data_IF_674870566648
#
_entry.id   IF_674870566648
#
_cell.length_a   1.000
_cell.length_b   1.000
_cell.length_c   1.000
_cell.angle_alpha   90.00
_cell.angle_beta   90.00
_cell.angle_gamma   90.00
#
_symmetry.space_group_name_H-M   'P 1'
#
loop_
_entity.id
_entity.type
_entity.pdbx_description
1 polymer ?
#
# COMPACT_ATOMS: atom_id res chain seq x y z
N UNK A 1 0.22 -9.88 -10.27
CA UNK A 1 0.91 -9.14 -9.36
C UNK A 1 -0.17 -7.89 -9.64
N UNK A 2 -0.89 -7.22 -7.65
CA UNK A 2 -1.33 -5.75 -7.84
C UNK A 2 -0.58 -5.27 -6.66
N UNK A 3 0.12 -4.28 -7.22
CA UNK A 3 0.90 -3.41 -6.40
C UNK A 3 -0.19 -2.00 -5.97
N UNK A 4 0.30 -1.57 -4.22
CA UNK A 4 -0.69 -0.83 -3.67
C UNK A 4 0.16 -0.22 -3.27
N UNK A 5 0.25 1.63 -3.88
CA UNK A 5 1.34 2.25 -2.90
C UNK A 5 1.53 3.29 -3.80
N UNK A 6 2.69 4.33 -3.40
CA UNK A 6 3.40 5.70 -4.16
C UNK A 6 4.10 4.65 -5.44
N UNK A 7 4.03 5.43 -6.56
CA UNK A 7 4.57 5.71 -8.04
C UNK A 7 4.14 6.69 -8.85
N UNK A 8 4.34 6.48 -10.34
CA UNK A 8 4.18 8.43 -10.77
C UNK A 8 2.69 8.22 -10.84
N UNK A 9 2.77 9.30 -10.62
CA UNK A 9 3.61 10.71 -10.87
C UNK A 9 4.40 11.54 -9.30
N UNK A 10 3.97 10.44 -8.50
CA UNK A 10 4.83 11.05 -6.77
C UNK A 10 6.16 10.47 -6.88
N UNK A 11 6.86 11.26 -6.42
CA UNK A 11 8.28 11.00 -6.68
C UNK A 11 8.88 10.75 -5.08
N UNK A 12 10.54 10.31 -4.84
CA UNK A 12 10.76 9.79 -3.86
C UNK A 12 11.69 8.26 -3.77
N UNK A 13 11.67 7.93 -2.48
CA UNK A 13 12.56 6.52 -1.83
C UNK A 13 11.25 5.71 -2.58
N UNK A 14 10.38 6.23 -1.94
CA UNK A 14 8.84 4.89 -1.60
C UNK A 14 8.37 4.94 -3.15
N UNK A 15 8.04 5.89 -3.97
CA UNK A 15 7.96 5.37 -5.21
C UNK A 15 8.74 4.34 -5.80
N UNK A 16 10.07 4.84 -5.68
CA UNK A 16 11.21 4.28 -6.70
C UNK A 16 11.18 2.64 -6.50
N UNK A 17 10.89 2.65 -5.04
CA UNK A 17 11.13 1.32 -4.72
C UNK A 17 9.95 0.52 -5.22
N UNK A 18 8.79 0.85 -5.13
CA UNK A 18 7.76 0.27 -5.77
C UNK A 18 7.43 -0.31 -7.15
N UNK A 19 8.01 1.05 -8.09
CA UNK A 19 8.78 0.55 -9.88
C UNK A 19 9.83 -0.36 -9.47
N UNK A 20 11.06 -0.29 -8.99
CA UNK A 20 11.51 -1.12 -8.59
C UNK A 20 11.10 -2.72 -8.64
N UNK A 21 10.44 -2.67 -7.54
CA UNK A 21 9.61 -4.34 -7.34
C UNK A 21 9.11 -4.49 -8.72
N UNK A 22 8.00 -3.79 -9.52
CA UNK A 22 7.32 -3.85 -10.46
C UNK A 22 8.04 -4.63 -11.44
N UNK A 23 9.16 -3.48 -11.68
CA UNK A 23 9.71 -4.15 -12.63
C UNK A 23 10.88 -5.54 -12.20
N UNK A 24 11.08 -5.60 -11.09
CA UNK A 24 11.52 -6.73 -11.07
C UNK A 24 11.13 -8.34 -11.29
N UNK A 25 9.35 -8.12 -10.82
CA UNK A 25 8.39 -8.95 -10.87
C UNK A 25 8.20 -9.17 -12.55
N UNK A 26 7.83 -7.90 -13.11
CA UNK A 26 7.96 -8.06 -14.28
C UNK A 26 9.01 -8.94 -15.35
N UNK A 27 10.28 -8.54 -15.01
CA UNK A 27 11.26 -9.36 -15.51
C UNK A 27 11.95 -10.59 -15.02
N UNK A 28 10.68 -11.40 -14.26
CA UNK A 28 10.65 -12.71 -13.61
C UNK A 28 9.16 -13.35 -14.33
N UNK A 29 8.72 -12.88 -15.19
CA UNK A 29 7.67 -13.19 -15.91
C UNK A 29 6.33 -13.12 -15.57
N UNK A 30 6.11 -12.38 -14.21
CA UNK A 30 4.67 -12.05 -13.30
C UNK A 30 3.81 -10.86 -14.31
N UNK A 31 2.64 -10.46 -14.19
CA UNK A 31 2.17 -9.85 -14.76
C UNK A 31 1.69 -8.90 -13.64
N UNK A 32 2.60 -7.61 -13.67
CA UNK A 32 2.37 -6.59 -12.68
C UNK A 32 1.72 -5.00 -13.07
N UNK A 33 0.87 -5.27 -12.13
CA UNK A 33 -0.13 -3.58 -12.33
C UNK A 33 0.71 -2.79 -11.39
N UNK A 34 0.56 -1.15 -10.96
CA UNK A 34 0.35 -0.69 -9.56
C UNK A 34 -1.14 0.23 -9.61
N UNK A 35 -1.39 0.46 -8.50
CA UNK A 35 -2.55 1.23 -8.28
C UNK A 35 -2.32 2.04 -7.23
N UNK A 36 -1.65 3.59 -8.01
CA UNK A 36 -1.41 4.92 -7.16
C UNK A 36 -2.49 5.94 -6.49
N UNK A 37 -1.71 6.59 -5.94
CA UNK A 37 -2.97 7.61 -5.18
C UNK A 37 -3.52 8.54 -6.36
N UNK A 38 -4.74 9.32 -6.60
CA UNK A 38 -4.72 10.38 -7.26
C UNK A 38 -5.06 11.52 -5.85
N UNK A 39 -5.60 11.28 -4.37
CA UNK A 39 -4.69 11.76 -3.47
C UNK A 39 -4.03 10.88 -2.29
N UNK A 40 -3.25 10.95 -2.34
CA UNK A 40 -1.86 10.06 -0.94
C UNK A 40 -2.39 11.47 0.61
N UNK A 41 -2.11 12.58 0.24
CA UNK A 41 -2.55 12.75 1.93
C UNK A 41 -3.43 14.09 1.16
N UNK A 42 -4.17 14.44 1.99
CA UNK A 42 -5.17 15.91 2.54
C UNK A 42 -4.19 17.16 2.29
N UNK A 43 -4.60 18.53 1.11
CA UNK A 43 -3.73 19.50 1.14
C UNK A 43 -3.36 19.76 2.13
N UNK A 44 -4.19 19.95 3.32
CA UNK A 44 -3.83 20.66 4.73
C UNK A 44 -2.49 19.76 5.85
N UNK A 45 -2.13 18.41 5.12
CA UNK A 45 -1.08 17.82 5.83
C UNK A 45 0.19 18.08 5.34
N UNK A 46 0.40 18.53 4.33
CA UNK A 46 1.20 18.88 3.52
C UNK A 46 1.34 20.30 2.64
N UNK A 47 1.23 21.56 3.80
CA UNK A 47 1.05 22.57 3.05
C UNK A 47 3.11 22.67 2.79
N UNK A 48 2.68 22.94 0.98
CA UNK A 48 3.92 23.54 0.91
C UNK A 48 4.75 22.91 -0.62
N UNK A 49 5.09 21.52 -0.63
CA UNK A 49 5.84 21.14 -2.12
C UNK A 49 5.15 19.76 -2.72
N UNK A 50 4.82 20.13 -4.00
CA UNK A 50 4.45 19.00 -4.94
C UNK A 50 5.24 17.69 -4.67
N UNK A 51 4.50 16.65 -4.21
CA UNK A 51 5.26 15.18 -4.14
C UNK A 51 5.21 14.70 -5.46
N UNK A 52 4.95 15.62 -6.44
CA UNK A 52 4.32 15.20 -7.86
C UNK A 52 5.42 15.93 -9.40
N UNK A 53 6.20 14.72 -9.88
CA UNK A 53 6.66 15.40 -11.36
C UNK A 53 5.81 15.29 -12.28
N UNK A 54 6.09 16.28 -13.11
CA UNK A 54 5.70 16.90 -14.59
C UNK A 54 6.13 15.79 -15.78
N UNK A 55 7.04 14.95 -15.64
CA UNK A 55 7.75 13.96 -16.55
C UNK A 55 6.45 12.90 -16.95
N UNK A 56 6.32 12.57 -18.36
CA UNK A 56 5.23 11.42 -18.31
C UNK A 56 5.70 9.81 -17.62
N UNK A 57 4.56 9.19 -17.58
CA UNK A 57 4.49 7.83 -16.46
C UNK A 57 5.95 7.15 -17.13
N UNK A 58 6.18 6.35 -16.42
CA UNK A 58 7.14 5.49 -17.78
C UNK A 58 6.28 4.29 -18.40
N UNK A 59 6.75 4.44 -19.59
CA UNK A 59 6.03 3.24 -20.96
C UNK A 59 6.30 1.57 -20.56
N UNK A 60 7.32 1.29 -19.67
CA UNK A 60 7.42 -0.09 -19.14
C UNK A 60 6.95 -0.35 -18.21
N UNK A 61 5.74 0.53 -17.09
CA UNK A 61 5.14 0.20 -15.88
C UNK A 61 3.24 0.24 -16.38
N UNK A 62 2.48 -0.89 -15.95
CA UNK A 62 1.26 -0.36 -15.62
C UNK A 62 0.86 0.23 -14.42
N UNK A 63 0.76 1.58 -14.65
CA UNK A 63 0.45 2.78 -13.44
C UNK A 63 -1.26 3.20 -13.16
N UNK A 64 -2.20 2.49 -13.11
CA UNK A 64 -3.48 3.60 -12.49
C UNK A 64 -3.35 4.24 -11.08
N UNK A 65 -3.99 5.42 -11.41
CA UNK A 65 -3.90 6.24 -10.39
C UNK A 65 -5.74 5.96 -9.93
N UNK A 66 -5.65 5.43 -8.98
CA UNK A 66 -7.03 5.29 -8.64
C UNK A 66 -7.32 5.27 -7.12
N UNK A 67 -6.35 5.21 -6.04
CA UNK A 67 -6.72 5.28 -4.99
C UNK A 67 -6.89 6.88 -4.42
N UNK A 68 -7.87 7.49 -3.19
CA UNK A 68 -7.93 8.10 -2.61
C UNK A 68 -8.24 8.14 -0.93
N UNK A 69 -7.12 8.54 -0.77
CA UNK A 69 -6.94 7.74 0.77
C UNK A 69 -7.88 8.19 1.97
N UNK A 70 -8.60 9.40 1.53
CA UNK A 70 -9.79 10.20 2.39
C UNK A 70 -11.00 9.71 2.05
N UNK A 71 -11.04 8.94 0.79
CA UNK A 71 -12.72 8.59 0.32
C UNK A 71 -13.14 7.12 0.46
N UNK A 72 -13.37 6.79 1.81
CA UNK A 72 -14.72 5.59 1.74
C UNK A 72 -14.57 4.70 1.02
N UNK A 73 -16.04 5.17 -0.13
CA UNK A 73 -16.50 5.51 -1.08
C UNK A 73 -15.56 4.48 -2.31
N UNK A 74 -14.34 5.16 -2.24
CA UNK A 74 -13.33 5.31 -2.95
C UNK A 74 -12.57 4.15 -2.96
N UNK A 75 -12.02 3.82 -1.27
CA UNK A 75 -11.34 2.40 -1.04
C UNK A 75 -12.56 1.27 -1.38
N UNK A 76 -13.85 1.00 -1.35
CA UNK A 76 -14.34 0.26 -1.38
C UNK A 76 -14.98 -0.02 -3.10
N UNK A 77 -14.55 0.85 -4.14
CA UNK A 77 -14.60 0.81 -5.12
C UNK A 77 -13.41 -0.13 -5.75
N UNK A 78 -12.33 0.64 -5.21
CA UNK A 78 -11.03 0.16 -5.91
C UNK A 78 -10.43 -1.67 -5.02
N UNK A 79 -11.49 -1.82 -3.84
CA UNK A 79 -11.11 -3.16 -2.97
C UNK A 79 -11.92 -3.72 -3.97
N UNK A 80 -13.35 -3.52 -4.49
CA UNK A 80 -13.81 -4.59 -5.31
C UNK A 80 -13.44 -4.43 -6.62
N UNK A 81 -12.66 -3.46 -7.34
CA UNK A 81 -11.81 -3.84 -8.31
C UNK A 81 -10.92 -4.84 -8.68
N UNK A 82 -10.20 -4.94 -7.61
CA UNK A 82 -9.21 -6.02 -7.32
C UNK A 82 -9.50 -6.87 -7.14
N UNK A 83 -10.62 -7.14 -6.40
CA UNK A 83 -11.42 -8.16 -5.79
C UNK A 83 -11.74 -8.73 -7.24
N UNK A 84 -12.29 -8.28 -8.07
CA UNK A 84 -12.79 -8.92 -9.68
C UNK A 84 -11.53 -9.65 -10.65
N UNK A 85 -10.56 -8.33 -10.59
CA UNK A 85 -9.22 -8.84 -11.09
C UNK A 85 -8.24 -10.15 -10.55
N UNK A 86 -8.44 -10.30 -9.61
CA UNK A 86 -8.05 -11.70 -8.86
C UNK A 86 -6.82 -11.95 -8.99
N UNK A 87 -5.75 -10.79 -8.71
CA UNK A 87 -4.38 -10.99 -8.30
C UNK A 87 -4.08 -11.94 -7.53
N UNK A 88 -2.74 -13.09 -8.10
CA UNK A 88 -2.83 -13.93 -6.88
C UNK A 88 -2.12 -13.28 -5.31
N UNK A 89 -1.61 -11.95 -5.69
CA UNK A 89 -0.87 -11.41 -4.70
C UNK A 89 -1.55 -9.86 -4.68
N UNK A 90 -1.53 -9.31 -3.49
CA UNK A 90 -1.55 -7.80 -3.55
C UNK A 90 -0.44 -7.73 -2.06
N UNK A 91 0.20 -6.00 -2.90
CA UNK A 91 1.64 -5.77 -2.14
C UNK A 91 1.29 -4.56 -2.44
N UNK A 92 1.38 -4.62 -0.44
CA UNK A 92 0.98 -3.32 -0.16
C UNK A 92 2.37 -2.31 0.17
N UNK A 93 2.51 -1.12 -0.10
CA UNK A 93 3.23 -0.41 0.96
C UNK A 93 2.75 0.45 2.27
N UNK A 94 3.45 0.15 3.18
CA UNK A 94 3.07 1.00 4.77
C UNK A 94 4.32 1.47 5.26
N UNK A 95 3.65 3.09 5.56
CA UNK A 95 5.04 3.63 6.42
C UNK A 95 4.15 4.81 7.10
N UNK A 96 2.77 4.66 7.65
CA UNK A 96 2.02 5.47 8.36
C UNK A 96 0.55 4.87 8.54
N UNK A 97 -0.15 5.20 9.83
CA UNK A 97 -0.94 4.76 10.42
C UNK A 97 -2.06 5.47 9.85
N UNK A 98 -2.26 6.60 9.24
CA UNK A 98 -3.12 7.28 8.34
C UNK A 98 -4.04 6.72 7.66
N UNK A 99 -2.90 5.91 6.52
CA UNK A 99 -2.95 4.77 5.28
C UNK A 99 -3.69 3.49 6.14
N UNK A 100 -3.90 3.30 7.13
CA UNK A 100 -4.78 2.00 7.71
C UNK A 100 -6.09 1.79 7.60
N UNK A 101 -7.10 2.70 7.19
CA UNK A 101 -8.61 2.72 7.01
C UNK A 101 -8.60 2.34 5.94
N UNK A 102 -7.78 3.40 4.89
CA UNK A 102 -7.87 3.12 3.75
C UNK A 102 -7.51 1.56 2.97
N UNK A 103 -5.86 1.08 3.33
CA UNK A 103 -5.31 -0.04 3.30
C UNK A 103 -6.31 -1.14 3.43
N UNK A 104 -6.44 -1.10 4.83
CA UNK A 104 -6.95 -2.62 5.89
C UNK A 104 -8.67 -2.85 5.07
N UNK A 105 -9.53 -1.28 4.31
CA UNK A 105 -10.55 -1.30 3.81
C UNK A 105 -10.04 -2.42 2.57
N UNK A 106 -9.45 -1.94 1.87
CA UNK A 106 -8.72 -2.63 0.49
C UNK A 106 -8.12 -3.68 0.49
N UNK A 107 -7.40 -4.28 1.32
CA UNK A 107 -7.04 -5.82 1.74
C UNK A 107 -8.25 -6.37 2.02
N UNK A 108 -9.04 -6.65 3.17
CA UNK A 108 -10.05 -7.16 3.11
C UNK A 108 -11.02 -7.32 2.65
N UNK A 109 -11.50 -6.53 1.05
CA UNK A 109 -12.38 -6.41 -0.08
C UNK A 109 -11.70 -7.10 -1.26
N UNK A 110 -10.48 -7.10 -1.39
CA UNK A 110 -9.64 -7.82 -2.45
C UNK A 110 -9.55 -8.98 -1.73
N UNK A 111 -9.12 -9.82 -0.42
CA UNK A 111 -9.10 -11.18 -0.05
C UNK A 111 -10.81 -12.04 -0.12
N UNK A 112 -11.44 -10.89 -0.33
CA UNK A 112 -12.87 -11.47 -0.13
C UNK A 112 -13.55 -12.86 -1.41
N UNK A 113 -12.53 -12.84 -2.58
CA UNK A 113 -12.58 -13.81 -3.63
C UNK A 113 -11.97 -15.35 -3.48
N UNK A 114 -11.26 -14.98 -1.86
CA UNK A 114 -10.93 -16.41 -1.50
C UNK A 114 -9.62 -17.27 -2.18
N UNK A 115 -8.95 -16.16 -3.14
CA UNK A 115 -7.84 -16.44 -3.90
C UNK A 115 -7.05 -15.68 -3.58
N UNK A 116 -7.24 -14.05 -3.60
CA UNK A 116 -5.94 -13.37 -3.35
C UNK A 116 -5.08 -13.26 -2.23
N UNK A 117 -4.40 -13.17 -2.48
CA UNK A 117 -3.07 -13.03 -0.87
C UNK A 117 -3.03 -11.36 -0.71
N UNK A 118 -2.76 -11.14 0.39
CA UNK A 118 -2.13 -9.85 0.76
C UNK A 118 -1.32 -9.48 1.21
N UNK A 119 0.31 -9.13 0.89
CA UNK A 119 1.21 -9.00 1.54
C UNK A 119 2.03 -7.28 1.60
N UNK A 120 2.00 -6.99 2.82
CA UNK A 120 2.70 -5.82 2.73
C UNK A 120 4.20 -6.00 3.07
N UNK A 121 4.72 -4.41 2.97
CA UNK A 121 6.19 -4.14 2.82
C UNK A 121 5.83 -3.31 3.58
N UNK A 122 6.71 -3.16 5.23
CA UNK A 122 5.92 -2.10 6.40
C UNK A 122 7.20 -1.61 6.56
N UNK A 123 7.58 -0.47 7.09
CA UNK A 123 8.97 0.42 7.33
C UNK A 123 8.80 0.70 8.50
N UNK A 124 7.48 1.11 9.19
CA UNK A 124 7.48 1.40 10.01
C UNK A 124 5.92 0.71 10.68
N UNK A 125 6.05 0.24 11.84
CA UNK A 125 4.39 0.06 12.90
C UNK A 125 4.29 0.98 13.14
N UNK A 126 4.88 1.53 14.43
CA UNK A 126 4.73 2.54 15.18
C UNK A 126 5.63 3.94 14.85
N UNK A 127 4.85 5.22 14.49
CA UNK A 127 5.28 6.26 14.41
C UNK A 127 6.24 6.75 15.39
N UNK A 128 6.89 7.26 15.41
CA UNK A 128 7.74 8.60 16.18
C UNK A 128 7.11 9.20 17.58
N UNK A 129 6.26 9.53 16.74
CA UNK A 129 5.18 10.57 17.08
C UNK A 129 3.94 9.52 17.51
N UNK A 130 2.93 9.54 19.06
CA UNK A 130 2.05 8.46 19.18
C UNK A 130 0.82 9.61 19.60
N UNK A 131 0.14 8.91 18.62
CA UNK A 131 -1.69 9.29 18.71
C UNK A 131 -2.39 8.26 18.83
N UNK A 132 -3.25 8.69 19.74
CA UNK A 132 -4.29 7.83 19.88
C UNK A 132 -5.18 6.40 19.36
N UNK A 133 -5.34 7.12 18.41
CA UNK A 133 -5.60 6.35 17.14
C UNK A 133 -4.49 5.51 16.37
N UNK A 134 -3.38 5.83 16.71
CA UNK A 134 -2.33 4.67 15.62
C UNK A 134 -3.17 3.52 15.90
N UNK A 135 -2.96 2.99 17.30
CA UNK A 135 -2.81 1.15 17.39
C UNK A 135 -4.05 1.01 17.23
N UNK A 136 -5.31 1.07 17.21
CA UNK A 136 -6.12 0.67 16.40
C UNK A 136 -6.40 0.54 15.18
N UNK A 137 -5.89 1.83 14.32
CA UNK A 137 -5.87 1.77 12.72
C UNK A 137 -4.53 0.76 12.59
N UNK A 138 -3.52 0.78 13.01
CA UNK A 138 -2.47 -0.41 12.86
C UNK A 138 -3.30 -1.71 13.12
N UNK A 139 -3.83 -2.11 14.32
CA UNK A 139 -4.55 -2.95 14.44
C UNK A 139 -5.45 -3.49 13.08
N UNK A 140 -6.23 -2.27 13.14
CA UNK A 140 -7.42 -2.62 11.62
C UNK A 140 -6.69 -3.13 10.37
N UNK A 141 -5.43 -2.11 9.89
CA UNK A 141 -4.73 -2.51 8.55
C UNK A 141 -4.26 -3.80 8.53
N UNK A 142 -3.19 -4.33 10.07
CA UNK A 142 -2.33 -5.79 10.22
C UNK A 142 -3.19 -6.73 10.11
N UNK A 143 -4.60 -6.47 10.68
CA UNK A 143 -4.85 -7.96 10.90
C UNK A 143 -6.06 -8.14 9.56
N UNK A 144 -5.46 -7.79 8.22
CA UNK A 144 -6.27 -7.81 6.98
C UNK A 144 -4.75 -8.38 6.01
N UNK A 145 -3.59 -8.67 6.44
CA UNK A 145 -2.35 -8.85 5.92
C UNK A 145 -2.17 -10.35 5.73
N UNK A 146 -1.51 -10.84 4.87
CA UNK A 146 -1.89 -12.16 5.20
C UNK A 146 -0.15 -12.59 5.20
N UNK A 147 0.74 -11.83 5.24
CA UNK A 147 2.31 -11.92 5.20
C UNK A 147 3.10 -10.70 5.15
N UNK A 148 4.16 -10.46 5.42
CA UNK A 148 4.82 -8.60 5.79
C UNK A 148 6.23 -9.37 5.49
N UNK A 149 7.06 -8.03 4.78
CA UNK A 149 7.95 -8.25 4.15
C UNK A 149 8.81 -6.55 5.15
N UNK A 150 9.46 -7.12 5.76
CA UNK A 150 9.85 -5.71 6.99
C UNK A 150 11.50 -5.40 6.50
N UNK A 151 11.82 -4.33 6.78
CA UNK A 151 13.56 -3.65 6.75
C UNK A 151 14.63 -3.70 7.70
N UNK A 152 14.15 -4.06 9.38
CA UNK A 152 14.72 -4.15 10.61
C UNK A 152 13.88 -5.18 11.59
N UNK A 153 14.99 -5.53 12.07
CA UNK A 153 14.39 -6.48 13.05
C UNK A 153 13.62 -5.84 14.15
N UNK A 154 13.73 -4.54 14.68
CA UNK A 154 13.01 -3.41 15.19
C UNK A 154 11.31 -3.78 15.13
N UNK A 155 11.42 -3.45 13.41
CA UNK A 155 9.33 -3.46 13.03
C UNK A 155 9.34 -5.07 12.98
N UNK A 156 10.25 -6.11 13.05
CA UNK A 156 9.42 -7.18 13.25
C UNK A 156 9.13 -7.79 14.76
N UNK A 157 9.97 -6.69 15.42
CA UNK A 157 9.48 -7.07 17.04
C UNK A 157 8.42 -6.16 17.43
N UNK A 158 7.92 -4.94 16.62
CA UNK A 158 6.42 -4.69 16.78
C UNK A 158 5.36 -5.03 16.00
N UNK A 159 5.63 -5.53 14.97
CA UNK A 159 4.74 -6.58 14.41
C UNK A 159 4.04 -7.45 15.46
N UNK A 160 4.68 -8.02 16.44
CA UNK A 160 4.40 -9.47 17.05
C UNK A 160 3.57 -8.50 17.80
N UNK A 161 3.42 -7.69 18.22
CA UNK A 161 2.04 -7.23 18.87
C UNK A 161 0.86 -6.61 18.41
N UNK A 162 1.42 -6.95 16.66
CA UNK A 162 -0.09 -6.83 16.27
C UNK A 162 -1.04 -8.20 15.95
N UNK A 163 -0.22 -9.00 15.00
CA UNK A 163 -0.05 -10.48 14.34
C UNK A 163 0.84 -11.18 14.62
N UNK A 164 -0.09 -12.32 14.00
CA UNK A 164 1.01 -13.30 14.02
C UNK A 164 1.19 -13.92 12.77
N UNK A 165 0.50 -13.22 12.16
CA UNK A 165 1.21 -13.33 10.49
C UNK A 165 2.48 -13.89 9.97
N UNK A 166 2.93 -14.33 9.11
CA UNK A 166 4.24 -14.53 8.80
C UNK A 166 5.15 -13.28 8.48
N UNK A 167 6.39 -13.10 8.97
CA UNK A 167 7.05 -12.06 8.35
C UNK A 167 8.39 -12.25 7.91
#
# INVERSE_FOLDING_TARGET
ICIVGPAHPYRGGLASIMEIMARTFASRGHDVGIKTFTVQYPSFLFPGKSQTVSAPPPADLHIERCVNTVDPFNWWRVGRAIRRERPDFVLMKYWTPFMAPCFGTIARLARGNGHTRTICQIDNVEPHEHHLVDRPFNRYFLSSIDGFIYMSEQVHEELKAYTSAPA
#
